data_IF_768250045489
#
_entry.id   IF_768250045489
#
_cell.length_a   1.000
_cell.length_b   1.000
_cell.length_c   1.000
_cell.angle_alpha   90.00
_cell.angle_beta   90.00
_cell.angle_gamma   90.00
#
_symmetry.space_group_name_H-M   'P 1'
#
loop_
_entity.id
_entity.type
_entity.pdbx_description
1 polymer ?
#
# COMPACT_ATOMS: atom_id res chain seq x y z
N UNK A 1 2.60 16.22 -9.45
CA UNK A 1 2.78 17.02 -8.21
C UNK A 1 2.00 16.14 -7.28
N UNK A 2 2.33 16.03 -5.75
CA UNK A 2 1.57 15.36 -4.63
C UNK A 2 1.07 16.06 -3.66
N UNK A 3 0.23 16.64 -3.63
CA UNK A 3 -0.94 17.57 -3.33
C UNK A 3 -1.02 17.10 -1.02
N UNK A 4 0.17 17.59 -0.64
CA UNK A 4 0.58 17.40 0.92
C UNK A 4 -0.45 17.61 1.70
N UNK A 5 -1.05 18.59 1.24
CA UNK A 5 -1.81 19.44 2.27
C UNK A 5 -3.32 19.87 1.70
N UNK A 6 -4.17 19.84 2.53
CA UNK A 6 -5.76 20.58 2.55
C UNK A 6 -5.95 21.36 3.24
N UNK A 7 -6.66 22.56 2.92
CA UNK A 7 -7.30 23.73 3.62
C UNK A 7 -8.39 23.59 3.59
N UNK A 8 -9.39 23.67 5.08
CA UNK A 8 -10.82 23.76 5.61
C UNK A 8 -10.93 24.88 6.67
N UNK A 9 -12.07 25.53 6.44
CA UNK A 9 -12.18 27.29 6.83
C UNK A 9 -13.74 26.27 7.65
N UNK A 10 -13.51 26.58 9.16
CA UNK A 10 -14.99 26.38 9.87
C UNK A 10 -14.56 27.88 10.89
N UNK A 11 -15.81 27.80 11.12
CA UNK A 11 -15.69 29.15 12.49
C UNK A 11 -14.93 30.48 12.23
N UNK A 12 -14.54 30.54 10.76
CA UNK A 12 -13.56 31.82 10.52
C UNK A 12 -12.14 31.54 10.45
N UNK A 13 -11.83 30.10 10.94
CA UNK A 13 -10.20 29.92 11.19
C UNK A 13 -10.56 28.86 10.06
N UNK A 14 -9.10 29.24 9.42
CA UNK A 14 -8.56 28.20 8.75
C UNK A 14 -7.99 27.25 8.91
N UNK A 15 -8.02 25.85 8.51
CA UNK A 15 -6.95 24.54 9.03
C UNK A 15 -6.65 24.02 7.95
N UNK A 16 -5.17 23.67 8.21
CA UNK A 16 -4.39 23.11 7.15
C UNK A 16 -4.13 21.40 8.07
N UNK A 17 -4.45 20.86 7.24
CA UNK A 17 -4.17 19.26 7.71
C UNK A 17 -3.02 18.61 5.98
N UNK A 18 -1.71 17.61 6.80
CA UNK A 18 -1.67 16.92 5.99
C UNK A 18 -2.20 15.33 5.45
N UNK A 19 -2.05 15.57 4.28
CA UNK A 19 -3.19 14.50 3.39
C UNK A 19 -2.26 13.26 3.51
N UNK A 20 -0.88 12.92 3.98
CA UNK A 20 0.13 12.03 3.73
C UNK A 20 1.28 11.84 5.31
N UNK A 21 1.15 11.05 6.03
CA UNK A 21 2.59 11.04 6.59
C UNK A 21 2.37 11.01 8.20
N UNK A 22 0.74 10.96 8.35
CA UNK A 22 0.52 10.82 9.73
C UNK A 22 1.06 9.58 10.70
N UNK A 23 1.74 9.97 12.01
CA UNK A 23 2.75 8.97 13.04
C UNK A 23 2.07 9.23 14.32
N UNK A 24 0.52 9.57 13.78
CA UNK A 24 -0.15 10.37 15.15
C UNK A 24 -1.30 8.90 15.33
N UNK A 25 -1.24 8.24 17.03
CA UNK A 25 -2.34 7.22 17.02
C UNK A 25 -3.32 7.75 17.49
N UNK A 26 -4.54 9.11 16.50
CA UNK A 26 -5.41 9.38 17.07
C UNK A 26 -6.51 10.04 16.18
N UNK A 27 -6.29 9.90 14.80
CA UNK A 27 -6.68 10.09 13.87
C UNK A 27 -8.18 9.44 13.67
N UNK A 28 -9.09 9.29 13.34
CA UNK A 28 -10.13 8.46 13.41
C UNK A 28 -10.50 7.75 12.04
N UNK A 29 -9.08 6.98 11.52
CA UNK A 29 -8.76 6.39 9.84
C UNK A 29 -10.53 5.65 9.42
N UNK A 30 -10.80 5.40 9.95
CA UNK A 30 -12.36 5.12 10.00
C UNK A 30 -13.45 6.02 9.50
N UNK A 31 -13.30 7.32 9.32
CA UNK A 31 -14.32 8.58 9.19
C UNK A 31 -13.52 9.03 7.57
N UNK A 32 -12.46 8.81 7.35
CA UNK A 32 -12.11 9.02 5.69
C UNK A 32 -11.84 7.94 5.17
N UNK A 33 -11.82 6.83 5.10
CA UNK A 33 -11.76 5.51 4.59
C UNK A 33 -13.13 4.28 4.67
N UNK A 34 -13.04 4.18 2.94
CA UNK A 34 -14.35 3.48 2.97
C UNK A 34 -13.38 1.91 2.79
N UNK A 35 -14.31 1.00 3.70
CA UNK A 35 -13.85 -0.44 3.43
C UNK A 35 -13.96 -1.05 2.22
N UNK A 36 -13.12 -1.84 1.55
CA UNK A 36 -13.53 -2.00 0.03
C UNK A 36 -14.25 -3.76 0.93
N UNK A 37 -15.05 -4.36 0.26
CA UNK A 37 -16.06 -5.72 0.36
C UNK A 37 -15.60 -6.59 -0.65
N UNK A 38 -15.27 -6.17 -1.93
CA UNK A 38 -15.46 -7.08 -2.83
C UNK A 38 -14.22 -6.78 -3.47
N UNK A 39 -13.57 -8.06 -4.05
CA UNK A 39 -11.97 -7.77 -4.94
C UNK A 39 -12.10 -7.30 -6.18
N UNK A 40 -13.72 -6.95 -6.74
CA UNK A 40 -14.07 -6.69 -8.37
C UNK A 40 -13.62 -4.95 -7.87
N UNK A 41 -13.99 -4.24 -6.81
CA UNK A 41 -13.76 -2.84 -6.64
C UNK A 41 -12.71 -2.82 -7.20
N UNK A 42 -11.63 -3.63 -7.40
CA UNK A 42 -9.99 -3.12 -7.14
C UNK A 42 -9.55 -3.87 -8.56
N UNK A 43 -8.72 -2.82 -9.21
CA UNK A 43 -8.18 -3.74 -10.45
C UNK A 43 -6.82 -3.61 -10.30
N UNK A 44 -6.38 -3.09 -9.27
CA UNK A 44 -4.80 -3.58 -8.98
C UNK A 44 -4.55 -2.98 -7.38
N UNK A 45 -3.70 -3.72 -6.70
CA UNK A 45 -3.26 -3.33 -5.68
C UNK A 45 -1.85 -3.75 -4.97
N UNK A 46 -1.03 -2.80 -5.53
CA UNK A 46 0.58 -3.21 -5.47
C UNK A 46 1.60 -2.10 -4.63
N UNK A 47 2.33 -3.28 -4.06
CA UNK A 47 3.15 -2.00 -3.27
C UNK A 47 4.75 -2.20 -3.90
N UNK A 48 5.23 -0.87 -3.99
CA UNK A 48 6.42 -0.82 -4.74
C UNK A 48 7.61 -0.83 -3.39
N UNK A 49 8.58 -1.37 -3.66
CA UNK A 49 9.91 -1.27 -2.68
C UNK A 49 11.15 -1.51 -3.08
N UNK A 50 12.18 -1.62 -2.56
CA UNK A 50 13.93 -1.79 -2.93
C UNK A 50 13.63 -3.48 -2.94
N UNK A 51 13.98 -3.77 -4.21
CA UNK A 51 15.15 -5.61 -4.34
C UNK A 51 15.44 -5.69 -2.95
N UNK A 52 16.59 -5.24 -2.17
CA UNK A 52 17.49 -5.63 -0.96
C UNK A 52 16.68 -5.54 0.14
N UNK A 53 15.27 -4.87 -0.07
CA UNK A 53 14.16 -5.42 1.25
C UNK A 53 13.15 -7.06 1.10
N UNK A 54 13.08 -7.22 -0.47
CA UNK A 54 12.50 -8.30 -1.02
C UNK A 54 13.34 -9.75 -0.24
N UNK A 55 13.64 -10.45 0.35
CA UNK A 55 14.23 -11.47 1.22
C UNK A 55 13.95 -10.91 2.05
N UNK A 56 14.10 -10.24 3.51
CA UNK A 56 12.95 -10.27 4.68
C UNK A 56 11.79 -9.93 4.73
N UNK A 57 11.05 -9.44 3.13
CA UNK A 57 9.67 -9.30 3.07
C UNK A 57 9.43 -11.00 3.04
N UNK A 58 10.10 -11.79 1.74
CA UNK A 58 9.49 -13.06 1.40
C UNK A 58 9.75 -13.98 3.13
N UNK A 59 10.49 -13.81 4.11
CA UNK A 59 10.89 -14.08 5.06
C UNK A 59 9.53 -13.90 6.21
N UNK A 60 9.09 -12.75 6.19
CA UNK A 60 8.49 -11.90 7.22
C UNK A 60 7.58 -10.99 7.16
N UNK A 61 6.67 -11.89 5.45
CA UNK A 61 5.78 -10.72 5.32
C UNK A 61 6.14 -9.13 4.95
N UNK A 62 4.76 -8.64 4.08
CA UNK A 62 5.06 -7.07 4.85
C UNK A 62 4.34 -6.76 5.69
N UNK A 63 5.11 -5.93 6.48
CA UNK A 63 4.98 -5.05 7.64
C UNK A 63 4.76 -3.88 7.93
N UNK A 64 4.03 -3.63 8.43
CA UNK A 64 3.38 -1.71 8.60
C UNK A 64 4.66 -1.28 9.02
N UNK A 65 5.79 -1.40 9.86
CA UNK A 65 6.10 -0.90 10.41
C UNK A 65 6.29 -0.05 11.71
N UNK A 66 6.74 1.30 11.43
CA UNK A 66 6.29 2.15 12.51
C UNK A 66 5.10 2.92 12.08
N UNK A 67 4.33 2.76 11.34
CA UNK A 67 3.26 2.95 10.69
C UNK A 67 2.11 1.93 10.99
N UNK A 68 0.89 2.65 10.71
CA UNK A 68 -0.81 2.92 11.14
C UNK A 68 -1.02 1.24 10.38
N UNK A 69 -0.58 1.77 8.92
CA UNK A 69 -0.84 1.00 7.93
C UNK A 69 0.28 0.33 6.86
N UNK A 70 -0.33 -1.00 6.53
CA UNK A 70 0.86 -1.02 5.00
C UNK A 70 0.13 -0.31 4.31
N UNK A 71 0.71 0.25 2.76
CA UNK A 71 0.21 0.82 2.07
C UNK A 71 0.48 0.50 0.76
N UNK A 72 -0.72 0.59 -0.23
CA UNK A 72 -0.62 0.24 -1.67
C UNK A 72 -1.31 1.25 -2.47
N UNK A 73 -1.24 0.78 -3.69
CA UNK A 73 -1.55 1.89 -4.69
C UNK A 73 -2.68 0.94 -5.59
N UNK A 74 -3.17 1.53 -5.81
CA UNK A 74 -4.33 1.17 -6.97
C UNK A 74 -4.33 1.64 -8.54
N UNK A 75 -3.12 1.64 -8.43
CA UNK A 75 -2.59 2.23 -9.97
C UNK A 75 -0.97 1.61 -10.09
N UNK A 76 -0.09 1.28 -11.13
CA UNK A 76 1.00 1.17 -11.83
C UNK A 76 1.57 2.52 -11.97
N UNK A 77 3.12 2.16 -11.25
CA UNK A 77 3.78 3.55 -11.87
C UNK A 77 3.50 3.75 -13.38
N UNK A 78 3.38 4.98 -13.47
CA UNK A 78 3.65 5.45 -15.17
C UNK A 78 5.33 5.55 -15.81
N UNK A 79 5.51 5.37 -16.77
CA UNK A 79 7.19 5.03 -17.05
C UNK A 79 7.48 6.04 -17.37
N UNK A 80 8.73 6.14 -16.59
CA UNK A 80 9.36 7.61 -16.37
C UNK A 80 10.77 7.20 -14.90
N UNK A 81 12.01 7.60 -16.00
CA UNK A 81 13.06 7.63 -15.47
C UNK A 81 13.48 6.68 -14.69
N UNK A 82 14.81 5.70 -15.89
CA UNK A 82 15.81 4.48 -15.25
C UNK A 82 16.34 5.13 -13.94
N UNK A 83 16.09 4.48 -13.14
CA UNK A 83 17.01 4.58 -11.89
C UNK A 83 17.91 3.60 -11.53
N UNK A 84 19.12 4.08 -11.50
CA UNK A 84 20.11 2.98 -11.44
C UNK A 84 19.96 1.22 -11.02
N UNK A 85 20.21 0.49 -11.43
CA UNK A 85 20.29 -0.92 -10.58
C UNK A 85 20.13 -1.46 -9.00
N UNK A 86 21.19 -0.32 -8.50
CA UNK A 86 20.79 -0.57 -6.82
C UNK A 86 19.17 0.28 -6.22
N UNK A 87 18.90 0.95 -7.01
CA UNK A 87 17.74 1.45 -6.87
C UNK A 87 16.73 0.93 -7.35
N UNK A 88 16.37 -0.87 -7.80
CA UNK A 88 15.51 -1.61 -8.61
C UNK A 88 14.64 -1.84 -7.87
N UNK A 89 13.25 -1.45 -8.00
CA UNK A 89 11.89 -1.53 -7.55
C UNK A 89 11.33 -2.43 -8.17
N UNK A 90 11.04 -3.15 -7.11
CA UNK A 90 10.02 -4.57 -6.84
C UNK A 90 8.66 -4.11 -6.76
N UNK A 91 7.53 -4.87 -7.29
CA UNK A 91 5.76 -4.52 -7.16
C UNK A 91 5.83 -5.89 -6.72
N UNK A 92 5.02 -5.60 -5.38
CA UNK A 92 4.35 -6.76 -4.78
C UNK A 92 3.05 -6.43 -5.03
N UNK A 93 2.32 -7.64 -5.75
CA UNK A 93 0.40 -7.63 -6.00
C UNK A 93 0.06 -8.17 -4.62
N UNK A 94 -0.89 -7.67 -4.15
CA UNK A 94 -1.75 -8.49 -3.66
C UNK A 94 -2.67 -9.17 -4.11
N UNK A 95 -3.09 -10.46 -3.86
CA UNK A 95 -3.83 -10.93 -4.42
C UNK A 95 -5.39 -10.37 -3.11
N UNK A 96 -6.22 -10.07 -3.64
CA UNK A 96 -7.16 -8.97 -2.70
C UNK A 96 -8.51 -9.88 -2.20
N UNK A 97 -8.60 -10.74 -3.36
CA UNK A 97 -9.83 -11.71 -3.18
C UNK A 97 -9.22 -12.86 -2.21
N UNK A 98 -7.98 -13.49 -1.57
CA UNK A 98 -7.77 -14.12 -0.88
C UNK A 98 -7.16 -13.23 0.52
N UNK A 99 -6.93 -12.26 0.09
CA UNK A 99 -6.46 -11.34 1.74
C UNK A 99 -8.19 -10.84 2.25
N UNK A 100 -9.20 -10.92 1.53
CA UNK A 100 -10.60 -10.46 2.14
C UNK A 100 -11.26 -12.12 2.62
N UNK A 101 -10.93 -13.12 2.03
CA UNK A 101 -11.42 -14.22 2.03
C UNK A 101 -10.49 -14.56 3.44
N UNK A 102 -9.30 -14.20 4.12
CA UNK A 102 -8.66 -14.59 4.87
C UNK A 102 -9.10 -13.70 6.15
N UNK A 103 -9.57 -12.60 5.79
CA UNK A 103 -10.87 -11.87 6.87
C UNK A 103 -9.82 -10.61 6.86
N UNK A 104 -8.25 -10.29 5.86
CA UNK A 104 -8.19 -8.79 6.06
C UNK A 104 -8.80 -7.80 5.67
N UNK A 105 -8.70 -6.84 6.57
CA UNK A 105 -9.21 -5.73 6.49
C UNK A 105 -8.47 -4.87 5.15
N UNK A 106 -9.04 -4.66 4.23
CA UNK A 106 -8.78 -3.15 3.03
C UNK A 106 -9.87 -2.17 3.19
N UNK A 107 -8.72 -0.94 2.94
CA UNK A 107 -9.41 0.16 2.82
C UNK A 107 -8.83 1.05 1.30
N UNK A 108 -9.61 2.18 0.97
CA UNK A 108 -9.14 2.56 -0.03
C UNK A 108 -9.65 4.40 0.76
N UNK A 109 -8.71 5.33 0.51
CA UNK A 109 -8.89 6.73 0.61
C UNK A 109 -9.46 7.20 -0.46
N UNK A 110 -9.34 8.65 0.17
CA UNK A 110 -10.33 9.44 -0.90
C UNK A 110 -9.28 9.96 -2.31
N UNK A 111 -7.86 9.64 -2.20
CA UNK A 111 -6.76 9.85 -3.14
C UNK A 111 -6.39 8.10 -3.70
N UNK A 112 -7.69 6.90 -3.72
CA UNK A 112 -6.84 5.71 -4.26
C UNK A 112 -5.62 4.98 -3.35
N UNK A 113 -5.37 5.48 -1.89
CA UNK A 113 -4.40 4.38 -1.56
C UNK A 113 -5.35 3.61 -0.78
N UNK A 114 -4.51 2.82 -1.21
CA UNK A 114 -5.28 1.34 -0.39
C UNK A 114 -4.57 0.95 0.66
N UNK A 115 -5.04 0.50 2.00
CA UNK A 115 -4.33 0.37 3.71
C UNK A 115 -5.31 -0.57 3.81
N UNK A 116 -4.31 -1.32 4.74
CA UNK A 116 -4.16 -2.19 5.85
C UNK A 116 -3.58 -2.47 6.64
N UNK A 117 -4.45 -3.24 7.90
CA UNK A 117 -3.20 -3.03 9.19
C UNK A 117 -2.72 -4.57 9.22
N UNK A 118 -3.01 -5.37 8.12
CA UNK A 118 -1.96 -6.70 7.83
C UNK A 118 -3.20 -7.78 9.29
N UNK A 119 -2.79 -8.80 9.45
CA UNK A 119 -2.99 -9.44 10.49
C UNK A 119 -1.37 -9.12 11.75
N UNK A 120 -1.68 -8.29 12.57
CA UNK A 120 -1.32 -7.77 13.68
C UNK A 120 -0.09 -7.16 12.94
N UNK A 121 -0.52 -6.65 11.93
CA UNK A 121 0.54 -5.00 11.65
C UNK A 121 1.54 -6.10 10.23
N UNK A 122 0.75 -7.28 9.93
CA UNK A 122 2.27 -7.81 8.75
C UNK A 122 0.62 -8.67 7.14
N UNK A 123 1.35 -8.30 6.44
CA UNK A 123 0.34 -8.83 5.34
C UNK A 123 1.21 -10.28 5.09
N UNK A 124 0.49 -11.33 5.43
CA UNK A 124 1.45 -12.64 5.12
C UNK A 124 2.00 -12.96 3.07
N UNK A 125 2.98 -13.29 3.28
CA UNK A 125 3.39 -13.87 1.64
C UNK A 125 2.41 -14.50 0.85
N UNK A 126 1.29 -14.72 1.60
CA UNK A 126 0.62 -16.14 0.86
C UNK A 126 -0.60 -15.27 0.13
N UNK A 127 -0.50 -14.05 0.78
CA UNK A 127 -1.23 -13.07 -0.15
C UNK A 127 -0.87 -12.51 -1.55
N UNK A 128 0.18 -12.40 -1.31
CA UNK A 128 0.86 -11.82 -3.06
C UNK A 128 0.30 -12.48 -3.74
N UNK A 129 -0.35 -12.10 -4.80
CA UNK A 129 -0.50 -12.52 -6.18
C UNK A 129 0.59 -13.07 -6.84
N UNK A 130 1.74 -11.82 -7.08
CA UNK A 130 3.01 -11.86 -8.18
C UNK A 130 3.78 -11.26 -7.79
N UNK A 131 5.21 -11.13 -7.67
CA UNK A 131 6.16 -9.95 -7.42
C UNK A 131 6.97 -9.78 -8.97
N UNK A 132 7.01 -8.61 -9.40
CA UNK A 132 7.82 -8.11 -10.78
C UNK A 132 8.81 -7.10 -10.38
N UNK A 133 9.75 -7.24 -11.50
CA UNK A 133 10.70 -6.12 -11.26
C UNK A 133 10.38 -4.81 -11.61
N UNK A 134 10.87 -3.90 -11.58
CA UNK A 134 10.76 -2.23 -11.95
C UNK A 134 11.49 -1.81 -12.85
N UNK A 135 11.98 -1.06 -14.01
CA UNK A 135 10.93 -0.96 -15.37
C UNK A 135 10.60 -2.36 -16.19
N UNK A 136 11.29 -3.13 -16.21
CA UNK A 136 11.52 -4.36 -17.10
C UNK A 136 10.13 -5.08 -16.61
N UNK A 137 9.41 -5.05 -15.43
CA UNK A 137 8.66 -6.27 -15.57
C UNK A 137 8.36 -7.55 -15.29
N UNK A 138 9.76 -7.71 -15.19
CA UNK A 138 9.99 -9.57 -15.12
C UNK A 138 9.55 -9.78 -13.92
N UNK A 139 8.76 -11.21 -14.05
CA UNK A 139 8.44 -11.94 -13.35
C UNK A 139 9.47 -12.31 -12.00
N UNK A 140 9.03 -11.99 -11.10
CA UNK A 140 10.11 -12.35 -10.05
C UNK A 140 9.51 -14.05 -9.27
N UNK A 141 10.18 -14.98 -9.06
CA UNK A 141 9.62 -16.16 -8.67
C UNK A 141 9.39 -16.22 -6.91
N UNK A 142 8.51 -16.71 -6.47
CA UNK A 142 8.68 -16.88 -4.89
C UNK A 142 7.71 -18.12 -4.30
N UNK A 143 8.13 -18.93 -3.49
CA UNK A 143 7.19 -19.72 -3.14
C UNK A 143 6.21 -19.20 -1.88
N UNK A 144 4.98 -19.88 -2.54
CA UNK A 144 3.99 -19.74 -1.72
C UNK A 144 4.01 -20.83 -0.33
N UNK A 145 4.58 -20.64 0.77
CA UNK A 145 4.86 -21.60 1.84
C UNK A 145 3.50 -21.37 2.67
#
# INVERSE_FOLDING_TARGET
>A
NKQQFSLLEENRELLIRANQGHTIMTVESERLLKQILSADEMIVCVHGTYKRNLESILESGLKRMKRLHVHFSSGLPTDGEVISDEMLIVLIYLDVRKALEEGMKLYISYHKVILTEGFDGVVPVKCFEKIESWPDRKPIPFSNV
#
